data_IF_766508118073
#
_entry.id   IF_766508118073
#
_cell.length_a   1.000
_cell.length_b   1.000
_cell.length_c   1.000
_cell.angle_alpha   90.00
_cell.angle_beta   90.00
_cell.angle_gamma   90.00
#
_symmetry.space_group_name_H-M   'P 1'
#
loop_
_entity.id
_entity.type
_entity.pdbx_description
1 polymer ?
#
# COMPACT_ATOMS: atom_id res chain seq x y z
N UNK A 1 -7.07 4.51 -10.67
CA UNK A 1 -8.15 4.62 -9.17
C UNK A 1 -7.58 3.28 -8.88
N UNK A 2 -6.80 2.82 -7.93
CA UNK A 2 -6.10 1.56 -6.97
C UNK A 2 -6.79 1.50 -6.07
N UNK A 3 -7.71 0.43 -5.79
CA UNK A 3 -9.05 -0.08 -5.37
C UNK A 3 -7.55 -1.03 -4.63
N UNK A 4 -7.40 -0.38 -3.11
CA UNK A 4 -6.59 -1.11 -2.30
C UNK A 4 -7.93 -1.63 -1.05
N UNK A 5 -7.78 -2.99 -0.54
CA UNK A 5 -8.41 -3.37 0.04
C UNK A 5 -7.87 -3.71 1.79
N UNK A 6 -8.19 -3.31 2.43
CA UNK A 6 -7.24 -3.66 4.35
C UNK A 6 -8.14 -3.77 4.91
N UNK A 7 -8.11 -4.70 5.71
CA UNK A 7 -9.00 -5.30 6.71
C UNK A 7 -8.04 -5.85 7.77
N UNK A 8 -8.45 -5.45 9.10
CA UNK A 8 -7.76 -5.89 10.25
C UNK A 8 -8.26 -5.46 11.76
N UNK A 9 -7.14 -5.92 12.50
CA UNK A 9 -7.64 -5.04 14.30
C UNK A 9 -6.64 -4.23 14.29
N UNK A 10 -7.09 -2.88 15.34
CA UNK A 10 -6.19 -2.02 15.93
C UNK A 10 -6.86 -2.18 17.12
N UNK A 11 -5.70 -2.22 18.18
CA UNK A 11 -6.04 -2.49 19.35
C UNK A 11 -5.22 -1.06 19.69
N UNK A 12 -5.56 -0.24 20.93
CA UNK A 12 -4.70 0.78 21.55
C UNK A 12 -5.29 1.42 22.89
N UNK A 13 -4.62 0.83 24.00
CA UNK A 13 -4.50 0.88 24.99
C UNK A 13 -3.92 2.19 25.67
N UNK A 14 -4.68 3.17 26.26
CA UNK A 14 -3.87 4.35 26.90
C UNK A 14 -3.02 4.11 28.27
N UNK A 15 -1.48 3.89 28.06
CA UNK A 15 -0.48 3.39 29.81
C UNK A 15 -0.89 4.14 30.13
N UNK A 16 -0.27 5.87 30.43
CA UNK A 16 -0.39 6.79 31.21
C UNK A 16 -0.57 8.11 30.69
N UNK A 17 -1.32 8.62 31.05
CA UNK A 17 -2.05 10.23 30.85
C UNK A 17 -2.13 10.67 29.12
N UNK A 18 -0.91 10.66 28.42
CA UNK A 18 -1.03 10.84 26.91
C UNK A 18 -0.09 9.97 26.63
N UNK A 19 0.36 9.08 26.70
CA UNK A 19 0.95 7.76 26.24
C UNK A 19 0.30 6.79 26.49
N UNK A 20 0.37 5.67 25.35
CA UNK A 20 -0.70 4.77 24.72
C UNK A 20 0.39 3.57 24.41
N UNK A 21 0.06 2.37 24.17
CA UNK A 21 0.60 1.03 23.39
C UNK A 21 -0.55 0.97 22.37
N UNK A 22 -0.39 0.56 20.79
CA UNK A 22 -1.23 0.31 20.16
C UNK A 22 -0.39 -1.15 19.42
N UNK A 23 -1.19 -1.96 18.88
CA UNK A 23 -1.03 -2.92 17.92
C UNK A 23 -2.10 -2.96 17.03
N UNK A 24 -1.32 -3.17 15.72
CA UNK A 24 -2.23 -3.27 14.38
C UNK A 24 -1.79 -4.76 13.98
N UNK A 25 -2.74 -5.28 13.37
CA UNK A 25 -2.55 -6.61 12.62
C UNK A 25 -3.70 -6.51 11.32
N UNK A 26 -3.09 -6.59 10.51
CA UNK A 26 -4.00 -6.52 9.34
C UNK A 26 -3.32 -7.32 7.61
N UNK A 27 -4.82 -7.41 7.19
CA UNK A 27 -4.53 -7.92 5.31
C UNK A 27 -4.47 -7.07 4.65
N UNK A 28 -3.38 -6.90 3.74
CA UNK A 28 -3.79 -5.71 2.69
C UNK A 28 -4.00 -6.65 1.16
N UNK A 29 -4.94 -6.20 -0.19
CA UNK A 29 -4.92 -6.63 -1.20
C UNK A 29 -4.75 -5.35 -2.04
N UNK A 30 -3.53 -5.21 -2.62
CA UNK A 30 -3.02 -4.21 -3.65
C UNK A 30 -3.40 -4.81 -5.14
N UNK A 31 -4.14 -4.06 -5.53
CA UNK A 31 -4.26 -4.32 -7.27
C UNK A 31 -2.84 -4.20 -8.07
N UNK A 32 -2.55 -5.58 -9.03
CA UNK A 32 -1.17 -5.07 -9.75
C UNK A 32 -1.84 -4.95 -10.87
N UNK A 33 -2.03 -3.66 -11.34
CA UNK A 33 -2.11 -3.57 -12.74
C UNK A 33 -1.53 -4.48 -13.82
N UNK A 34 -2.23 -5.01 -14.82
CA UNK A 34 -1.30 -5.31 -15.78
C UNK A 34 -0.53 -4.32 -17.02
N UNK A 35 0.52 -4.28 -17.84
CA UNK A 35 1.32 -3.58 -18.74
C UNK A 35 -0.39 -3.29 -19.47
N UNK A 36 -0.05 -1.98 -19.72
CA UNK A 36 -1.45 -1.34 -20.44
C UNK A 36 -1.67 -2.35 -21.68
N UNK A 37 -2.43 -2.61 -22.02
CA UNK A 37 -3.20 -3.34 -23.30
C UNK A 37 -3.69 -1.88 -24.09
N UNK A 38 -3.03 -1.25 -25.06
CA UNK A 38 -3.54 -0.45 -25.93
C UNK A 38 -4.43 -1.51 -27.54
N UNK A 39 -5.44 -1.26 -26.60
CA UNK A 39 -6.81 -1.83 -27.96
C UNK A 39 -6.91 -0.46 -28.91
N UNK A 40 -6.16 -0.38 -29.84
CA UNK A 40 -5.92 0.32 -30.87
C UNK A 40 -7.36 -0.16 -31.83
N UNK A 41 -8.38 0.78 -31.72
CA UNK A 41 -9.38 0.46 -32.23
C UNK A 41 -9.38 1.55 -33.56
N UNK A 42 -8.93 1.30 -34.96
CA UNK A 42 -8.92 1.50 -35.89
C UNK A 42 -10.15 1.65 -36.33
N UNK A 43 -10.89 3.20 -36.19
CA UNK A 43 -12.45 3.11 -36.97
C UNK A 43 -12.43 3.35 -38.26
N UNK A 44 -12.77 2.38 -39.31
CA UNK A 44 -12.22 2.45 -40.73
C UNK A 44 -12.96 3.96 -41.56
N UNK A 45 -13.88 3.93 -40.96
CA UNK A 45 -14.95 4.75 -41.77
C UNK A 45 -14.27 6.28 -41.38
N UNK A 46 -13.75 7.19 -40.19
CA UNK A 46 -13.14 8.18 -39.62
C UNK A 46 -11.79 8.27 -39.30
N UNK A 47 -11.12 8.81 -39.68
CA UNK A 47 -9.23 8.55 -39.77
C UNK A 47 -9.25 9.37 -38.36
N UNK A 48 -9.69 9.07 -37.49
CA UNK A 48 -9.47 9.97 -35.98
C UNK A 48 -9.15 8.54 -35.13
N UNK A 49 -7.87 8.62 -34.42
CA UNK A 49 -7.25 7.68 -33.82
C UNK A 49 -7.74 8.23 -32.12
N UNK A 50 -8.53 7.63 -31.46
CA UNK A 50 -9.11 7.26 -30.60
C UNK A 50 -8.55 6.72 -29.07
N UNK A 51 -7.18 6.86 -28.85
CA UNK A 51 -6.39 5.70 -27.86
C UNK A 51 -6.78 5.48 -27.01
N UNK A 52 -7.95 4.80 -26.62
CA UNK A 52 -8.78 4.56 -25.45
C UNK A 52 -7.80 3.45 -24.50
N UNK A 53 -6.64 3.92 -23.63
CA UNK A 53 -6.41 3.18 -22.48
C UNK A 53 -6.86 2.91 -21.63
N UNK A 54 -7.29 1.46 -21.58
CA UNK A 54 -8.02 0.76 -20.55
C UNK A 54 -6.95 -0.08 -19.28
N UNK A 55 -6.89 -0.12 -18.22
CA UNK A 55 -5.68 -0.67 -17.40
C UNK A 55 -6.89 -2.00 -16.81
N UNK A 56 -6.34 -2.30 -17.16
CA UNK A 56 -6.60 -3.91 -16.47
C UNK A 56 -5.91 -4.41 -15.14
N UNK A 57 -6.89 -4.58 -14.05
CA UNK A 57 -6.38 -5.49 -13.08
C UNK A 57 -6.47 -7.19 -13.70
N UNK A 58 -5.45 -7.65 -13.56
CA UNK A 58 -5.03 -9.69 -13.04
C UNK A 58 -5.39 -9.85 -12.45
N UNK A 59 -4.54 -9.57 -10.82
CA UNK A 59 -3.44 -9.74 -9.63
C UNK A 59 -3.66 -8.98 -8.86
N UNK A 60 -3.07 -9.68 -7.76
CA UNK A 60 -2.86 -9.10 -6.60
C UNK A 60 -2.10 -8.88 -5.72
N UNK A 61 -1.61 -8.03 -4.86
CA UNK A 61 -0.48 -8.43 -4.12
C UNK A 61 -0.97 -8.64 -2.00
N UNK A 62 -1.10 -9.88 -2.32
CA UNK A 62 -1.49 -9.85 -0.71
C UNK A 62 -0.70 -9.67 0.14
N UNK A 63 -0.37 -9.04 1.60
CA UNK A 63 0.27 -8.69 2.06
C UNK A 63 -0.58 -8.81 3.71
N UNK A 64 0.58 -9.02 5.07
CA UNK A 64 -0.07 -9.01 6.09
C UNK A 64 1.20 -8.16 6.76
N UNK A 65 0.29 -7.48 7.90
CA UNK A 65 1.08 -6.29 8.72
C UNK A 65 0.97 -6.95 9.82
N UNK A 66 1.75 -6.71 11.07
CA UNK A 66 1.81 -6.93 12.05
C UNK A 66 2.75 -5.82 13.09
N UNK A 67 2.02 -4.76 13.76
CA UNK A 67 2.56 -4.02 13.86
C UNK A 67 2.86 -3.25 15.81
N UNK A 68 3.69 -2.90 16.31
CA UNK A 68 3.44 -2.61 17.61
C UNK A 68 4.01 -1.01 17.68
N UNK A 69 3.27 -0.18 18.61
CA UNK A 69 4.14 1.34 18.64
C UNK A 69 3.21 1.77 19.98
N UNK A 70 4.20 2.64 20.15
CA UNK A 70 4.14 3.51 21.32
C UNK A 70 3.50 5.08 20.51
N UNK A 71 2.10 5.71 21.60
CA UNK A 71 2.01 6.68 20.88
C UNK A 71 1.56 7.81 21.90
N UNK A 72 1.76 9.09 21.31
CA UNK A 72 1.27 10.42 22.09
C UNK A 72 0.37 10.85 21.87
N UNK A 73 -0.45 11.09 23.02
CA UNK A 73 -2.01 11.32 22.28
C UNK A 73 -2.01 13.26 23.10
N UNK A 74 -1.89 14.30 22.12
CA UNK A 74 -2.44 15.34 22.96
C UNK A 74 -3.43 15.40 22.34
N UNK A 75 -4.34 16.24 23.43
CA UNK A 75 -5.69 16.51 23.07
C UNK A 75 -5.54 18.16 22.95
N UNK A 76 -6.83 18.52 21.76
CA UNK A 76 -6.76 19.92 21.54
C UNK A 76 -8.35 20.28 22.07
N UNK A 77 -8.29 21.78 22.75
CA UNK A 77 -9.45 22.49 22.93
C UNK A 77 -10.36 22.03 22.25
N UNK A 78 -10.56 21.88 21.04
CA UNK A 78 -11.94 21.20 20.36
C UNK A 78 -12.68 20.16 19.76
N UNK A 79 -12.39 19.17 20.80
CA UNK A 79 -12.20 17.88 20.81
C UNK A 79 -11.47 17.17 20.00
N UNK A 80 -10.64 17.56 19.06
CA UNK A 80 -9.51 16.98 18.27
C UNK A 80 -8.65 16.52 19.15
N UNK A 81 -7.99 15.15 18.72
CA UNK A 81 -6.57 14.40 19.39
C UNK A 81 -5.69 14.78 18.14
N UNK A 82 -4.63 15.18 18.15
CA UNK A 82 -3.94 14.71 17.65
C UNK A 82 -2.81 13.19 18.19
N UNK A 83 -2.81 12.76 17.50
CA UNK A 83 -2.07 11.45 18.06
C UNK A 83 -0.92 10.92 16.92
N UNK A 84 1.00 11.19 17.89
CA UNK A 84 1.56 10.65 17.40
C UNK A 84 2.29 9.36 17.32
N UNK A 85 2.54 8.34 16.55
CA UNK A 85 3.04 7.28 16.78
C UNK A 85 4.30 6.62 15.99
N UNK A 86 5.38 5.82 16.71
CA UNK A 86 6.48 5.15 16.82
C UNK A 86 5.96 4.28 16.58
N UNK A 87 6.86 3.28 15.82
CA UNK A 87 6.55 1.81 16.00
C UNK A 87 7.37 1.12 15.06
N UNK A 88 7.59 -0.53 14.96
CA UNK A 88 8.29 -1.50 14.67
C UNK A 88 7.30 -2.28 14.07
N UNK A 89 7.35 -2.84 13.23
CA UNK A 89 6.36 -4.29 12.83
C UNK A 89 7.18 -4.77 11.61
N UNK A 90 6.38 -6.28 11.13
CA UNK A 90 6.65 -6.87 10.09
C UNK A 90 5.66 -7.68 9.38
N UNK A 91 5.83 -7.44 8.26
CA UNK A 91 5.22 -7.41 6.61
C UNK A 91 5.88 -8.12 5.94
N UNK A 92 4.97 -9.27 4.72
CA UNK A 92 5.55 -9.36 3.76
C UNK A 92 4.87 -8.38 2.64
N UNK A 93 4.63 -7.71 2.88
CA UNK A 93 4.15 -6.60 1.58
C UNK A 93 5.67 -6.38 0.82
N UNK A 94 5.61 -6.64 -0.42
CA UNK A 94 6.75 -6.37 -1.25
C UNK A 94 6.32 -5.36 -2.40
N UNK A 95 6.92 -4.11 -2.33
CA UNK A 95 6.68 -2.85 -3.24
C UNK A 95 7.40 -3.03 -4.44
N UNK A 96 8.27 -4.09 -4.61
CA UNK A 96 8.63 -4.67 -5.91
C UNK A 96 8.01 -5.60 -6.44
N UNK A 97 6.42 -6.24 -6.07
CA UNK A 97 5.55 -7.25 -6.65
C UNK A 97 5.53 -6.83 -8.13
N UNK A 98 5.29 -5.51 -8.45
CA UNK A 98 4.63 -4.73 -9.36
C UNK A 98 5.95 -4.93 -10.70
N UNK A 99 6.88 -4.16 -10.20
CA UNK A 99 8.62 -4.03 -10.84
C UNK A 99 8.76 -6.00 -11.35
N UNK A 100 9.09 -6.53 -10.60
CA UNK A 100 9.25 -8.40 -10.71
C UNK A 100 8.41 -8.95 -11.64
N UNK A 101 7.33 -8.34 -12.25
CA UNK A 101 6.66 -8.74 -12.96
C UNK A 101 6.37 -8.07 -14.47
N UNK A 102 6.74 -6.63 -14.47
CA UNK A 102 7.05 -6.04 -15.37
C UNK A 102 8.12 -6.28 -16.83
N UNK A 103 7.23 -6.31 -17.66
CA UNK A 103 8.29 -6.90 -19.17
C UNK A 103 8.33 -5.20 -19.66
N UNK A 104 10.21 -4.77 -19.69
CA UNK A 104 10.25 -3.31 -20.84
C UNK A 104 10.89 -4.42 -21.64
N UNK A 105 10.55 -3.67 -22.81
CA UNK A 105 11.09 -4.28 -24.29
C UNK A 105 11.34 -5.78 -24.63
N UNK A 106 10.57 -6.71 -23.67
CA UNK A 106 10.48 -7.97 -23.53
C UNK A 106 11.68 -8.85 -23.03
N UNK A 107 12.44 -7.87 -21.91
CA UNK A 107 13.45 -7.87 -20.79
C UNK A 107 12.27 -7.96 -19.35
N UNK A 108 12.45 -8.76 -19.06
CA UNK A 108 11.87 -9.55 -17.87
C UNK A 108 12.70 -9.33 -16.29
N UNK A 109 12.15 -7.80 -15.81
CA UNK A 109 13.06 -7.18 -14.80
C UNK A 109 13.28 -8.48 -13.87
N UNK A 110 12.62 -9.18 -13.17
CA UNK A 110 12.92 -10.62 -12.14
C UNK A 110 13.94 -11.08 -12.53
N UNK A 111 14.48 -11.59 -14.11
CA UNK A 111 15.98 -12.47 -14.48
C UNK A 111 17.03 -10.95 -14.34
N UNK A 112 16.87 -9.71 -13.89
CA UNK A 112 18.20 -9.09 -14.05
C UNK A 112 18.10 -8.46 -12.42
N UNK A 113 17.29 -8.67 -11.21
CA UNK A 113 16.93 -8.45 -10.11
C UNK A 113 17.05 -9.62 -9.31
N UNK A 114 17.29 -9.79 -8.48
CA UNK A 114 17.35 -10.45 -6.83
C UNK A 114 16.17 -10.04 -5.83
N UNK A 115 14.98 -9.74 -7.01
CA UNK A 115 13.41 -9.47 -6.28
C UNK A 115 12.95 -10.69 -5.32
N UNK A 116 13.11 -10.97 -4.20
CA UNK A 116 12.88 -12.22 -3.36
C UNK A 116 11.64 -11.81 -3.15
N UNK A 117 9.99 -12.14 -3.41
CA UNK A 117 9.06 -12.27 -3.26
C UNK A 117 8.21 -12.47 -1.80
N UNK A 118 8.87 -13.25 -1.29
CA UNK A 118 8.49 -13.71 -0.20
C UNK A 118 8.84 -13.39 1.15
N UNK A 119 10.07 -12.70 1.62
CA UNK A 119 10.64 -12.69 2.71
C UNK A 119 10.23 -11.94 3.03
N UNK A 120 9.52 -12.29 4.90
CA UNK A 120 9.39 -11.09 5.79
C UNK A 120 10.09 -9.65 6.04
N UNK A 121 9.95 -8.76 6.07
CA UNK A 121 10.47 -7.53 6.51
C UNK A 121 10.40 -6.38 7.58
N UNK A 122 11.10 -6.14 8.02
CA UNK A 122 11.11 -5.41 9.16
C UNK A 122 10.66 -3.98 9.10
N UNK A 123 9.84 -3.09 9.09
CA UNK A 123 9.28 -2.02 9.30
C UNK A 123 9.60 -1.28 10.71
N UNK A 124 10.66 -0.04 10.61
CA UNK A 124 10.09 1.29 11.27
C UNK A 124 9.41 2.17 10.88
N UNK A 125 8.31 2.81 11.96
CA UNK A 125 7.38 4.00 10.97
C UNK A 125 7.09 4.93 11.67
N UNK A 126 6.77 6.14 11.49
CA UNK A 126 6.08 7.27 12.26
C UNK A 126 4.92 7.80 11.49
N UNK A 127 3.92 7.72 12.47
CA UNK A 127 2.33 7.78 12.03
C UNK A 127 1.78 9.18 12.77
N UNK A 128 1.34 10.00 12.14
CA UNK A 128 0.79 11.24 12.56
C UNK A 128 -0.92 11.26 11.91
N UNK A 129 -1.49 11.36 13.00
CA UNK A 129 -3.19 11.59 12.88
C UNK A 129 -4.16 12.37 13.91
N UNK A 130 -4.84 12.67 13.06
CA UNK A 130 -6.02 13.35 13.85
C UNK A 130 -5.33 15.31 13.36
N UNK A 131 -4.48 15.32 12.40
CA UNK A 131 -4.53 16.84 11.73
C UNK A 131 -5.55 16.50 10.81
N UNK A 132 -6.30 17.96 11.17
CA UNK A 132 -7.43 18.60 10.02
C UNK A 132 -6.68 19.59 9.50
N UNK A 133 -6.31 20.03 8.28
CA UNK A 133 -6.12 20.67 7.63
C UNK A 133 -7.24 21.90 7.22
#
# INVERSE_FOLDING_TARGET
MNLNCLTGIKLSSPTHKHFGLAADAGFSFEPIPFNSGSVESRNVVTNEEKVKSKTVFTRFNPAYYLQLSLFYRKKTHTHQSCQLAIGMGVTNYNPYNTYYRTTIDGIRLKDHFELSTSKPAYTLFLRLSGLNF
#
